data_IF_329864009682
#
_entry.id   IF_329864009682
#
_cell.length_a   1.000
_cell.length_b   1.000
_cell.length_c   1.000
_cell.angle_alpha   90.00
_cell.angle_beta   90.00
_cell.angle_gamma   90.00
#
_symmetry.space_group_name_H-M   'P 1'
#
loop_
_entity.id
_entity.type
_entity.pdbx_description
1 polymer ?
#
# COMPACT_ATOMS: atom_id res chain seq x y z
N UNK A 1 -58.49 -18.95 11.08
CA UNK A 1 -56.90 -19.29 11.48
C UNK A 1 -56.49 -19.15 10.63
N UNK A 2 -54.91 -18.89 10.22
CA UNK A 2 -54.25 -18.21 9.56
C UNK A 2 -53.63 -17.05 9.87
N UNK A 3 -52.57 -16.91 10.16
CA UNK A 3 -51.82 -16.12 10.95
C UNK A 3 -50.90 -15.11 9.36
N UNK A 4 -51.32 -13.74 9.55
CA UNK A 4 -50.23 -12.80 8.23
C UNK A 4 -48.95 -12.82 8.79
N UNK A 5 -48.43 -13.71 8.53
CA UNK A 5 -46.67 -13.47 8.80
C UNK A 5 -46.02 -11.89 8.33
N UNK A 6 -45.85 -11.19 9.31
CA UNK A 6 -45.46 -9.68 9.07
C UNK A 6 -43.99 -9.80 9.08
N UNK A 7 -44.48 -8.99 7.39
CA UNK A 7 -42.99 -8.32 5.98
C UNK A 7 -42.12 -7.68 6.79
N UNK A 8 -42.13 -7.31 7.91
CA UNK A 8 -41.51 -6.17 8.51
C UNK A 8 -39.76 -6.54 8.79
N UNK A 9 -40.42 -7.76 8.84
CA UNK A 9 -38.83 -8.75 9.50
C UNK A 9 -37.85 -8.44 8.26
N UNK A 10 -38.55 -8.51 6.85
CA UNK A 10 -37.37 -8.56 5.41
C UNK A 10 -36.86 -7.60 5.59
N UNK A 11 -37.55 -6.26 6.06
CA UNK A 11 -37.24 -4.97 5.65
C UNK A 11 -36.28 -4.55 6.60
N UNK A 12 -36.02 -5.18 7.63
CA UNK A 12 -34.97 -4.82 8.58
C UNK A 12 -33.38 -5.40 8.44
N UNK A 13 -33.18 -6.62 7.62
CA UNK A 13 -32.23 -6.99 7.00
C UNK A 13 -31.66 -6.38 6.00
N UNK A 14 -32.05 -5.48 5.30
CA UNK A 14 -31.88 -4.74 4.12
C UNK A 14 -30.99 -3.28 4.34
N UNK A 15 -31.45 -3.07 5.90
CA UNK A 15 -30.44 -1.84 6.66
C UNK A 15 -29.88 -2.67 7.62
N UNK A 16 -29.37 -3.70 7.81
CA UNK A 16 -28.35 -3.98 8.63
C UNK A 16 -26.87 -3.97 7.75
N UNK A 17 -26.10 -2.83 7.48
CA UNK A 17 -24.73 -3.64 7.80
C UNK A 17 -24.36 -4.11 5.96
N UNK A 18 -24.71 -3.24 5.40
CA UNK A 18 -23.28 -2.60 4.45
C UNK A 18 -23.00 -1.24 4.91
N UNK A 19 -22.39 -0.53 6.42
CA UNK A 19 -21.66 0.24 6.34
C UNK A 19 -19.83 -0.48 5.93
N UNK A 20 -19.99 -0.76 5.00
CA UNK A 20 -18.84 -0.20 4.08
C UNK A 20 -18.65 1.21 4.47
N UNK A 21 -17.54 1.92 4.66
CA UNK A 21 -16.83 2.95 4.85
C UNK A 21 -16.02 3.26 3.26
N UNK A 22 -17.32 3.39 2.39
CA UNK A 22 -16.44 3.11 0.75
C UNK A 22 -15.68 4.88 0.95
N UNK A 23 -14.21 4.26 1.20
CA UNK A 23 -13.40 5.50 1.14
C UNK A 23 -13.25 5.94 0.33
N UNK A 24 -14.10 7.06 -0.58
CA UNK A 24 -13.99 7.32 -2.01
C UNK A 24 -12.39 7.90 -2.81
N UNK A 25 -12.38 7.20 -3.99
CA UNK A 25 -11.71 6.75 -4.68
C UNK A 25 -10.18 8.00 -4.59
N UNK A 26 -10.90 8.99 -4.03
CA UNK A 26 -9.97 10.08 -3.77
C UNK A 26 -9.16 9.68 -2.88
N UNK A 27 -9.68 9.42 -1.48
CA UNK A 27 -9.32 9.26 -0.07
C UNK A 27 -8.27 7.72 -0.06
N UNK A 28 -8.37 6.32 -1.35
CA UNK A 28 -7.46 5.87 -1.41
C UNK A 28 -6.70 6.36 -2.13
N UNK A 29 -6.35 7.14 -3.25
CA UNK A 29 -5.31 7.58 -4.37
C UNK A 29 -4.48 8.81 -2.47
N UNK A 30 -5.13 9.28 -1.97
CA UNK A 30 -4.09 10.33 -0.90
C UNK A 30 -3.54 9.29 -0.30
N UNK A 31 -4.35 7.97 0.35
CA UNK A 31 -3.45 7.07 1.22
C UNK A 31 -2.15 6.16 0.63
N UNK A 32 -2.50 6.30 -0.58
CA UNK A 32 -1.74 5.81 -1.82
C UNK A 32 -0.38 6.88 -1.88
N UNK A 33 -0.44 8.12 -2.06
CA UNK A 33 0.55 9.54 -2.15
C UNK A 33 1.23 9.18 -0.98
N UNK A 34 0.44 9.44 0.29
CA UNK A 34 1.00 9.13 1.30
C UNK A 34 1.89 7.99 1.96
N UNK A 35 1.82 6.85 1.11
CA UNK A 35 1.97 5.44 1.27
C UNK A 35 3.77 5.70 0.53
N UNK A 36 3.19 6.02 -0.55
CA UNK A 36 4.51 6.10 -1.56
C UNK A 36 5.74 7.43 -1.30
N UNK A 37 5.31 8.32 -0.65
CA UNK A 37 6.34 8.89 -0.15
C UNK A 37 7.08 8.40 1.34
N UNK A 38 6.33 8.00 2.62
CA UNK A 38 7.06 6.89 3.17
C UNK A 38 7.96 6.13 2.55
N UNK A 39 7.58 5.32 1.24
CA UNK A 39 8.42 3.81 1.18
C UNK A 39 9.44 4.87 0.64
N UNK A 40 9.42 5.85 -0.34
CA UNK A 40 10.77 6.72 -1.18
C UNK A 40 11.25 7.35 0.19
N UNK A 41 11.06 7.77 1.16
CA UNK A 41 11.44 8.16 2.63
C UNK A 41 12.29 7.31 3.03
N UNK A 42 11.96 6.13 3.28
CA UNK A 42 12.64 4.92 3.66
C UNK A 42 13.82 4.87 2.40
N UNK A 43 13.39 4.40 1.20
CA UNK A 43 14.72 3.78 0.46
C UNK A 43 15.72 5.22 0.76
N UNK A 44 15.08 6.57 0.55
CA UNK A 44 16.17 7.18 0.97
C UNK A 44 17.02 7.06 2.31
N UNK A 45 16.09 6.91 3.13
CA UNK A 45 17.10 6.51 4.67
C UNK A 45 17.95 5.41 4.50
N UNK A 46 17.99 4.66 3.81
CA UNK A 46 18.38 3.24 3.82
C UNK A 46 19.95 3.46 2.47
N UNK A 47 19.64 3.88 1.62
CA UNK A 47 20.92 4.98 1.24
C UNK A 47 22.03 5.00 1.54
N UNK A 48 21.55 6.51 2.62
CA UNK A 48 21.82 7.46 3.64
C UNK A 48 22.83 6.10 4.74
N UNK A 49 22.31 5.34 5.45
CA UNK A 49 22.73 3.71 6.22
C UNK A 49 23.84 2.84 5.11
N UNK A 50 23.48 2.93 3.86
CA UNK A 50 24.54 2.24 2.50
C UNK A 50 25.60 2.80 2.95
N UNK A 51 25.52 4.51 2.87
CA UNK A 51 26.76 5.36 2.45
C UNK A 51 27.58 5.67 4.00
N UNK A 52 27.29 5.41 5.04
CA UNK A 52 27.80 5.01 6.32
C UNK A 52 28.31 3.31 6.64
N UNK A 53 27.76 2.74 6.54
CA UNK A 53 28.02 1.43 6.11
C UNK A 53 29.57 1.37 5.14
N UNK A 54 29.32 1.93 3.69
CA UNK A 54 30.64 2.18 2.93
C UNK A 54 31.49 2.88 3.92
N UNK A 55 31.31 3.92 4.36
CA UNK A 55 32.69 4.76 5.45
C UNK A 55 33.02 3.37 6.24
N UNK A 56 32.12 2.80 7.14
CA UNK A 56 32.60 1.83 7.90
C UNK A 56 33.40 0.88 7.21
N UNK A 57 33.03 0.70 5.76
CA UNK A 57 33.74 -0.75 5.27
C UNK A 57 35.56 -0.18 5.04
N UNK A 58 35.52 1.09 4.44
CA UNK A 58 36.60 1.84 4.12
C UNK A 58 37.37 1.95 5.26
N UNK A 59 37.09 2.29 6.44
CA UNK A 59 37.66 2.40 8.30
C UNK A 59 37.94 0.72 8.60
N UNK A 60 37.41 -0.03 8.03
CA UNK A 60 37.75 -1.57 7.69
C UNK A 60 36.99 -2.49 8.92
N UNK A 61 35.75 -2.15 8.84
CA UNK A 61 35.04 -2.36 10.37
C UNK A 61 33.86 -3.07 9.95
N UNK A 62 33.51 -2.92 8.59
CA UNK A 62 32.12 -3.43 8.04
C UNK A 62 32.96 -4.56 7.17
N UNK A 63 31.65 -5.79 6.15
CA UNK A 63 32.29 -6.79 5.36
C UNK A 63 31.33 -6.15 4.03
N UNK A 64 32.45 -6.15 2.73
CA UNK A 64 31.82 -6.27 1.79
C UNK A 64 30.44 -6.48 1.39
N UNK A 65 30.30 -7.94 1.65
CA UNK A 65 29.06 -8.24 1.85
C UNK A 65 27.76 -7.78 2.52
N UNK A 66 27.89 -6.63 3.08
CA UNK A 66 26.95 -6.31 3.98
C UNK A 66 26.23 -5.17 2.94
N UNK A 67 27.35 -4.33 2.55
CA UNK A 67 27.35 -3.69 1.51
C UNK A 67 26.59 -3.89 0.31
N UNK A 68 26.44 -4.95 0.02
CA UNK A 68 26.31 -5.61 -1.43
C UNK A 68 24.33 -5.77 -1.22
N UNK A 69 24.49 -6.14 0.06
CA UNK A 69 22.99 -6.79 0.23
C UNK A 69 22.46 -5.59 0.95
N UNK A 70 22.91 -4.45 1.35
CA UNK A 70 21.60 -3.51 1.65
C UNK A 70 21.51 -2.80 0.22
N UNK A 71 22.56 -2.97 -1.02
CA UNK A 71 22.31 -2.03 -2.36
C UNK A 71 21.30 -2.97 -3.13
N UNK A 72 21.79 -4.28 -2.72
CA UNK A 72 20.75 -5.30 -3.83
C UNK A 72 18.96 -4.99 -2.88
N UNK A 73 18.77 -5.02 -1.86
CA UNK A 73 17.59 -4.59 -1.36
C UNK A 73 16.70 -3.28 -1.83
N UNK A 74 17.74 -2.49 -1.51
CA UNK A 74 17.54 -1.04 -2.67
C UNK A 74 16.69 -1.40 -3.39
N UNK A 75 17.46 -1.85 -4.67
CA UNK A 75 16.84 -1.97 -6.21
C UNK A 75 16.34 -2.64 -6.24
N UNK A 76 15.64 -3.67 -5.02
CA UNK A 76 14.59 -4.69 -5.11
C UNK A 76 13.24 -4.01 -4.70
N UNK A 77 13.41 -2.90 -3.84
CA UNK A 77 12.33 -2.06 -3.38
C UNK A 77 11.84 -1.04 -4.02
N UNK A 78 13.19 -0.52 -5.01
CA UNK A 78 12.89 0.28 -5.91
C UNK A 78 11.77 -0.13 -6.76
N UNK A 79 11.70 -1.54 -7.68
CA UNK A 79 11.09 -2.15 -8.80
C UNK A 79 10.09 -2.62 -7.84
N UNK A 80 9.77 -3.12 -6.88
CA UNK A 80 8.34 -2.72 -6.20
C UNK A 80 7.38 -2.16 -6.19
N UNK A 81 8.35 -1.28 -5.54
CA UNK A 81 7.34 -0.06 -5.49
C UNK A 81 6.63 0.70 -6.91
N UNK A 82 7.77 0.43 -7.56
CA UNK A 82 7.36 0.69 -9.28
C UNK A 82 5.93 -0.14 -9.75
N UNK A 83 6.22 -1.52 -9.36
CA UNK A 83 5.01 -2.23 -10.03
C UNK A 83 3.96 -1.87 -8.95
N UNK A 84 3.84 -2.07 -7.66
CA UNK A 84 2.63 -0.83 -6.30
C UNK A 84 2.22 -0.07 -7.17
N UNK A 85 2.90 0.99 -7.95
CA UNK A 85 2.44 2.31 -8.92
C UNK A 85 1.56 1.64 -9.73
N UNK A 86 1.96 0.64 -10.89
CA UNK A 86 1.30 0.97 -11.74
C UNK A 86 -0.01 -0.30 -11.68
N UNK A 87 -0.04 -0.93 -10.15
CA UNK A 87 -1.27 -1.56 -9.75
C UNK A 87 -2.45 -1.41 -9.47
N UNK A 88 -1.53 0.25 -8.64
CA UNK A 88 -2.75 1.14 -7.98
C UNK A 88 -3.26 2.02 -9.22
N UNK A 89 -2.47 2.03 -9.96
CA UNK A 89 -2.87 3.12 -11.30
C UNK A 89 -4.26 2.19 -12.35
N UNK A 90 -4.00 1.19 -12.10
CA UNK A 90 -4.70 0.07 -12.79
C UNK A 90 -5.92 0.21 -11.73
N UNK A 91 -5.98 -0.43 -10.63
CA UNK A 91 -7.07 -0.20 -9.52
C UNK A 91 -8.09 0.96 -9.44
N UNK A 92 -7.52 1.75 -9.87
CA UNK A 92 -8.09 3.57 -10.34
C UNK A 92 -8.95 2.99 -11.51
N UNK A 93 -8.64 2.79 -12.36
CA UNK A 93 -9.13 2.98 -13.94
C UNK A 93 -10.06 2.01 -13.67
N UNK A 94 -10.09 0.35 -13.27
CA UNK A 94 -10.62 -0.21 -12.78
C UNK A 94 -11.80 0.19 -12.07
N UNK A 95 -12.22 0.49 -10.88
CA UNK A 95 -13.42 1.36 -9.91
C UNK A 95 -14.15 2.21 -10.77
N UNK A 96 -13.34 3.18 -11.75
CA UNK A 96 -14.10 4.32 -12.70
C UNK A 96 -14.92 3.33 -13.47
N UNK A 97 -14.52 2.00 -14.28
CA UNK A 97 -15.37 0.97 -15.11
C UNK A 97 -16.35 0.41 -14.56
N UNK A 98 -16.27 0.43 -13.34
CA UNK A 98 -17.38 -0.38 -12.51
C UNK A 98 -18.80 0.33 -11.99
N UNK A 99 -18.42 1.91 -12.11
CA UNK A 99 -19.04 2.70 -11.56
C UNK A 99 -20.08 3.46 -12.84
N UNK A 100 -19.23 3.54 -13.97
CA UNK A 100 -20.48 3.71 -15.42
C UNK A 100 -21.53 2.89 -15.73
#
# INVERSE_FOLDING_TARGET
>A
MIEHISTSAISAIKNANVSSSEKTTAEITRSFGEYLNDALSNVAAQEANVHKMNDLYLAGQVDATEVLVAASQSQISLQFTSEIRNKVVAAYQEIMRIQV
#
